data_IF_106545383902
#
_entry.id   IF_106545383902
#
_cell.length_a   1.000
_cell.length_b   1.000
_cell.length_c   1.000
_cell.angle_alpha   90.00
_cell.angle_beta   90.00
_cell.angle_gamma   90.00
#
_symmetry.space_group_name_H-M   'P 1'
#
loop_
_entity.id
_entity.type
_entity.pdbx_description
1 polymer ?
#
# COMPACT_ATOMS: atom_id res chain seq x y z
N UNK A 1 -16.08 -30.36 -70.58
CA UNK A 1 -14.86 -29.21 -69.53
C UNK A 1 -14.49 -30.32 -68.80
N UNK A 2 -13.28 -30.50 -68.27
CA UNK A 2 -12.22 -31.07 -67.06
C UNK A 2 -13.00 -30.46 -65.85
N UNK A 3 -13.27 -31.32 -64.82
CA UNK A 3 -12.47 -30.92 -63.68
C UNK A 3 -11.74 -31.83 -63.18
N UNK A 4 -10.27 -30.80 -62.55
CA UNK A 4 -10.18 -31.22 -61.17
C UNK A 4 -9.57 -30.17 -59.80
N UNK A 5 -9.81 -30.90 -58.92
CA UNK A 5 -8.41 -30.53 -57.34
C UNK A 5 -8.97 -29.73 -56.68
N UNK A 6 -9.55 -29.97 -55.59
CA UNK A 6 -9.49 -30.12 -53.96
C UNK A 6 -7.64 -30.44 -53.63
N UNK A 7 -7.40 -28.61 -53.24
CA UNK A 7 -5.77 -28.84 -52.38
C UNK A 7 -6.13 -27.42 -52.08
N UNK A 8 -5.79 -27.13 -50.35
CA UNK A 8 -5.20 -27.40 -49.39
C UNK A 8 -5.68 -27.25 -48.03
N UNK A 9 -5.33 -28.08 -47.05
CA UNK A 9 -5.35 -28.01 -45.42
C UNK A 9 -4.40 -27.49 -45.51
N UNK A 10 -4.36 -26.00 -44.43
CA UNK A 10 -3.61 -25.08 -44.14
C UNK A 10 -4.76 -23.86 -43.00
N UNK A 11 -5.20 -24.53 -42.21
CA UNK A 11 -5.73 -23.29 -41.50
C UNK A 11 -5.76 -23.85 -39.86
N UNK A 12 -5.03 -24.83 -39.41
CA UNK A 12 -4.99 -25.33 -38.43
C UNK A 12 -3.89 -23.72 -37.69
N UNK A 13 -3.55 -23.87 -36.44
CA UNK A 13 -2.89 -22.87 -36.08
C UNK A 13 -2.26 -21.41 -35.83
N UNK A 14 -3.55 -20.51 -35.98
CA UNK A 14 -3.16 -19.01 -35.64
C UNK A 14 -4.32 -18.57 -34.82
N UNK A 15 -4.41 -19.31 -33.49
CA UNK A 15 -5.93 -18.96 -32.71
C UNK A 15 -5.29 -18.71 -30.90
N UNK A 16 -3.85 -18.87 -30.65
CA UNK A 16 -3.49 -19.13 -29.84
C UNK A 16 -2.43 -17.54 -28.89
N UNK A 17 -2.75 -17.06 -30.09
CA UNK A 17 -1.69 -15.66 -28.97
C UNK A 17 -2.41 -14.06 -29.05
N UNK A 18 -3.62 -14.12 -28.17
CA UNK A 18 -4.41 -13.53 -27.78
C UNK A 18 -3.52 -14.06 -25.99
N UNK A 19 -2.58 -13.72 -25.83
CA UNK A 19 -1.54 -13.86 -24.53
C UNK A 19 -2.47 -13.06 -23.72
N UNK A 20 -2.47 -13.08 -22.14
CA UNK A 20 -2.97 -12.06 -21.20
C UNK A 20 -3.22 -11.33 -20.98
N UNK A 21 -4.19 -10.89 -21.66
CA UNK A 21 -4.46 -9.79 -20.80
C UNK A 21 -4.72 -9.98 -19.31
N UNK A 22 -3.27 -9.36 -18.88
CA UNK A 22 -2.96 -9.49 -17.27
C UNK A 22 -4.47 -8.63 -15.93
N UNK A 23 -5.18 -10.02 -15.77
CA UNK A 23 -5.70 -9.88 -14.99
C UNK A 23 -4.83 -9.31 -13.66
N UNK A 24 -4.83 -7.76 -13.77
CA UNK A 24 -4.40 -7.06 -12.97
C UNK A 24 -5.56 -6.94 -11.83
N UNK A 25 -5.30 -8.16 -10.83
CA UNK A 25 -6.28 -8.39 -9.68
C UNK A 25 -5.97 -6.38 -9.64
N UNK A 26 -7.35 -6.12 -9.81
CA UNK A 26 -7.71 -5.01 -8.57
C UNK A 26 -7.76 -5.43 -7.31
N UNK A 27 -6.31 -5.23 -6.52
CA UNK A 27 -6.56 -5.87 -5.35
C UNK A 27 -7.13 -4.41 -4.43
N UNK A 28 -8.38 -4.78 -3.98
CA UNK A 28 -9.29 -4.53 -3.22
C UNK A 28 -8.16 -3.99 -2.20
N UNK A 29 -8.73 -2.62 -2.17
CA UNK A 29 -7.35 -1.87 -1.32
C UNK A 29 -8.01 -2.63 0.34
N UNK A 30 -6.99 -2.57 0.42
CA UNK A 30 -8.03 -3.82 2.08
C UNK A 30 -8.16 -2.51 2.41
N UNK A 31 -9.14 -2.85 3.76
CA UNK A 31 -9.43 -1.57 4.50
C UNK A 31 -8.80 -1.24 5.40
N UNK A 32 -7.60 -1.21 5.61
CA UNK A 32 -6.20 -0.62 5.75
C UNK A 32 -5.58 -0.50 5.18
N UNK A 33 -5.66 0.09 3.46
CA UNK A 33 -4.88 0.50 2.76
C UNK A 33 -5.01 2.33 2.86
N UNK A 34 -4.58 3.10 4.14
CA UNK A 34 -4.66 3.97 4.51
C UNK A 34 -4.42 4.84 2.92
N UNK A 35 -5.56 5.64 2.58
CA UNK A 35 -5.34 6.61 1.26
C UNK A 35 -4.42 7.13 0.97
N UNK A 36 -3.79 7.40 2.02
CA UNK A 36 -2.21 8.33 2.27
C UNK A 36 -0.97 7.34 1.73
N UNK A 37 -1.05 6.02 1.97
CA UNK A 37 -0.59 5.16 1.96
C UNK A 37 -0.10 4.62 0.13
N UNK A 38 -0.93 5.15 -0.56
CA UNK A 38 -1.10 5.40 -2.23
C UNK A 38 0.04 5.91 -2.70
N UNK A 39 0.72 6.51 -2.52
CA UNK A 39 1.42 7.70 -2.75
C UNK A 39 2.94 7.45 -1.83
N UNK A 40 2.99 6.63 -1.08
CA UNK A 40 3.69 6.42 -0.04
C UNK A 40 4.00 6.46 1.12
N UNK A 41 3.55 4.95 1.95
CA UNK A 41 3.72 4.92 3.36
C UNK A 41 5.59 4.10 3.90
N UNK A 42 5.70 4.90 5.32
CA UNK A 42 6.99 4.42 5.48
C UNK A 42 6.37 3.77 6.78
N UNK A 43 6.93 2.39 6.69
CA UNK A 43 6.79 0.87 7.69
C UNK A 43 7.91 1.13 8.73
N UNK A 44 7.63 1.69 10.13
CA UNK A 44 8.43 1.74 11.74
C UNK A 44 7.82 0.23 12.08
N UNK A 45 9.00 -0.08 12.37
CA UNK A 45 9.02 -1.59 13.17
C UNK A 45 10.09 -1.71 14.49
N UNK A 46 10.77 -0.87 14.32
CA UNK A 46 11.59 -0.87 15.51
C UNK A 46 11.53 0.63 16.77
N UNK A 47 11.50 -0.08 18.12
CA UNK A 47 11.53 0.75 18.92
C UNK A 47 12.41 1.99 19.09
N UNK A 48 12.27 3.25 18.81
CA UNK A 48 13.11 4.56 18.15
C UNK A 48 13.61 4.58 17.16
N UNK A 49 12.59 3.75 15.77
CA UNK A 49 12.79 4.19 14.89
C UNK A 49 11.83 5.87 14.56
N UNK A 50 12.04 6.59 13.76
CA UNK A 50 11.49 8.06 13.83
C UNK A 50 11.41 8.97 12.61
N UNK A 51 10.40 9.50 12.16
CA UNK A 51 10.50 10.50 11.18
C UNK A 51 10.28 11.93 11.26
N UNK A 52 11.58 12.58 11.07
CA UNK A 52 11.36 13.90 10.88
C UNK A 52 11.20 14.81 9.63
N UNK A 53 9.93 15.96 9.87
CA UNK A 53 9.45 16.51 9.19
C UNK A 53 10.21 18.04 8.83
N UNK A 54 11.01 17.99 9.67
CA UNK A 54 11.77 19.12 9.99
C UNK A 54 11.32 20.56 10.56
N UNK A 55 11.25 21.75 10.10
CA UNK A 55 11.03 22.67 10.94
C UNK A 55 9.53 23.12 11.23
N UNK A 56 8.95 22.62 9.97
CA UNK A 56 7.14 22.72 10.28
C UNK A 56 6.29 21.46 10.54
N UNK A 57 5.58 21.73 11.29
CA UNK A 57 5.03 20.16 11.20
C UNK A 57 4.05 19.98 10.22
N UNK A 58 3.71 18.82 10.02
CA UNK A 58 2.81 18.39 8.92
C UNK A 58 1.82 17.32 9.48
N UNK A 59 0.72 17.08 8.85
CA UNK A 59 -0.34 15.95 9.14
C UNK A 59 0.11 14.58 8.33
N UNK A 60 -0.20 13.47 9.63
CA UNK A 60 0.03 11.85 9.64
C UNK A 60 -0.91 11.32 9.44
N UNK A 61 -1.12 10.27 8.57
CA UNK A 61 -2.56 9.15 9.29
C UNK A 61 -1.46 8.13 9.42
N UNK A 62 -1.18 7.64 11.08
CA UNK A 62 -0.82 6.89 11.57
C UNK A 62 -1.53 5.73 11.95
N UNK A 63 -1.63 4.30 11.23
CA UNK A 63 -1.79 3.01 11.87
C UNK A 63 -1.36 2.22 12.17
N UNK A 64 -1.91 1.31 13.23
CA UNK A 64 -1.03 0.12 13.78
C UNK A 64 -1.31 -1.22 13.02
N UNK A 65 -0.32 -1.80 12.78
CA UNK A 65 0.25 -3.10 12.19
C UNK A 65 0.17 -3.83 13.29
N UNK A 66 0.75 -3.97 14.18
CA UNK A 66 0.82 -4.75 15.40
C UNK A 66 -0.88 -5.15 16.45
N UNK A 67 -0.62 -6.62 16.34
CA UNK A 67 -1.61 -7.32 17.24
C UNK A 67 -2.33 -6.65 18.34
N UNK A 68 -1.26 -6.32 19.13
CA UNK A 68 -1.12 -6.07 20.34
C UNK A 68 -1.27 -4.19 20.35
N UNK A 69 -1.44 -3.45 19.34
CA UNK A 69 -1.21 -2.36 19.48
C UNK A 69 -0.05 -1.39 19.13
N UNK A 70 -0.07 -0.30 18.83
CA UNK A 70 1.45 0.41 19.03
C UNK A 70 1.01 2.02 19.74
N UNK A 71 2.52 2.37 20.17
CA UNK A 71 2.56 3.60 21.11
C UNK A 71 3.64 4.23 20.19
N UNK A 72 3.53 5.62 20.41
CA UNK A 72 4.18 6.37 19.31
C UNK A 72 3.75 7.56 20.05
N UNK A 73 5.24 8.54 19.91
CA UNK A 73 5.37 9.71 20.57
C UNK A 73 5.49 10.59 19.27
N UNK A 74 4.50 11.32 19.58
CA UNK A 74 4.00 12.46 18.45
C UNK A 74 4.46 13.90 18.36
N UNK A 75 6.47 14.17 18.73
CA UNK A 75 6.83 15.79 19.38
C UNK A 75 7.16 15.22 20.73
N UNK A 76 6.08 15.62 21.68
CA UNK A 76 6.37 15.00 23.23
C UNK A 76 4.90 14.37 23.57
N UNK A 77 3.62 14.21 22.94
CA UNK A 77 2.77 13.59 23.18
C UNK A 77 2.92 12.33 22.66
N UNK A 78 2.23 11.33 23.83
CA UNK A 78 1.95 9.88 23.65
C UNK A 78 1.00 9.67 22.96
N UNK A 79 0.91 8.93 22.42
CA UNK A 79 -0.51 8.75 21.34
C UNK A 79 -0.09 7.06 21.42
N UNK A 80 -1.39 6.22 21.61
CA UNK A 80 -1.46 5.02 21.83
C UNK A 80 -2.52 4.30 21.01
N UNK A 81 -2.43 3.66 20.36
CA UNK A 81 -3.01 2.62 19.19
C UNK A 81 -3.77 1.47 19.35
N UNK A 82 -4.99 1.13 19.46
CA UNK A 82 -5.44 -0.35 19.01
C UNK A 82 -4.86 -1.08 18.13
N UNK A 83 -5.06 -2.63 18.50
CA UNK A 83 -4.80 -3.27 17.30
C UNK A 83 -5.61 -2.67 16.01
N UNK A 84 -5.13 -2.45 15.19
CA UNK A 84 -5.66 -2.48 13.70
C UNK A 84 -6.13 -0.71 13.68
N UNK A 85 -6.06 0.28 14.68
CA UNK A 85 -6.61 1.22 14.58
C UNK A 85 -5.63 2.26 14.04
N UNK A 86 -6.29 3.69 13.49
CA UNK A 86 -5.62 4.44 12.83
C UNK A 86 -5.72 6.28 13.26
N UNK A 87 -4.66 6.79 13.56
CA UNK A 87 -5.29 7.89 13.90
C UNK A 87 -4.63 9.31 13.04
N UNK A 88 -5.08 10.20 13.13
CA UNK A 88 -4.50 11.61 12.48
C UNK A 88 -3.77 12.38 13.35
N UNK A 89 -2.60 12.56 13.38
CA UNK A 89 -1.73 13.41 14.08
C UNK A 89 -1.15 14.61 13.24
N UNK A 90 -0.97 15.64 13.88
CA UNK A 90 0.39 16.43 13.40
C UNK A 90 0.97 16.79 13.94
N UNK A 91 2.66 16.78 13.92
CA UNK A 91 3.81 17.20 14.53
C UNK A 91 4.54 17.02 13.34
N UNK A 92 5.73 17.28 14.21
CA UNK A 92 7.17 17.54 13.69
C UNK A 92 8.46 16.24 13.64
N UNK A 93 7.63 15.60 14.66
CA UNK A 93 8.49 14.22 14.89
C UNK A 93 7.74 12.94 15.82
N UNK A 94 7.94 11.72 14.74
CA UNK A 94 7.10 10.52 14.89
C UNK A 94 8.13 9.60 15.65
N UNK A 95 7.81 8.77 16.59
CA UNK A 95 8.74 8.18 17.38
C UNK A 95 8.13 6.79 17.74
N UNK A 96 8.75 5.70 17.40
CA UNK A 96 8.16 4.29 17.87
C UNK A 96 8.29 3.69 18.89
N UNK A 97 7.38 3.77 19.82
CA UNK A 97 7.90 3.78 21.81
C UNK A 97 7.16 2.15 21.77
N UNK A 98 6.89 1.05 20.84
CA UNK A 98 6.18 0.22 20.71
C UNK A 98 5.23 -0.47 19.72
N UNK A 99 5.08 -2.05 19.33
CA UNK A 99 4.65 -2.29 18.44
C UNK A 99 5.19 -2.10 17.21
N UNK A 100 4.52 -1.63 15.90
CA UNK A 100 4.67 -1.60 14.32
C UNK A 100 3.51 -1.03 14.35
N UNK A 101 3.93 0.05 13.21
CA UNK A 101 3.19 1.30 12.38
C UNK A 101 3.70 1.43 10.96
N UNK A 102 2.28 1.70 10.13
CA UNK A 102 2.85 2.53 9.39
C UNK A 102 2.38 3.73 9.17
N UNK A 103 2.95 4.61 8.44
CA UNK A 103 2.84 6.32 8.38
C UNK A 103 2.11 6.79 7.04
N UNK A 104 1.48 7.27 6.36
CA UNK A 104 1.60 8.45 5.60
C UNK A 104 1.30 9.80 5.81
N UNK A 105 1.72 10.64 5.06
CA UNK A 105 1.74 11.98 4.95
C UNK A 105 0.89 12.39 4.12
N UNK A 106 -0.83 13.14 4.97
CA UNK A 106 -1.64 13.63 4.43
C UNK A 106 -1.55 15.21 3.77
N UNK A 107 -2.40 15.25 2.50
CA UNK A 107 -2.34 16.25 1.48
C UNK A 107 -2.43 17.44 2.89
N UNK A 108 -1.98 18.75 2.45
CA UNK A 108 -1.84 20.12 3.35
C UNK A 108 -3.64 20.84 3.08
#
# INVERSE_FOLDING_TARGET
MATPRTWILASAALALLAAGAQAQTAQQPSPYAIESCASGCFVLKERGAAIYTGADPASYRICSRSSLGAEVSVDTTVVRLSNRDCTDVNGRAIILNAGEIAVGRLPR
#
